data_IF_750018803370
#
_entry.id   IF_750018803370
#
_cell.length_a   1.000
_cell.length_b   1.000
_cell.length_c   1.000
_cell.angle_alpha   90.00
_cell.angle_beta   90.00
_cell.angle_gamma   90.00
#
_symmetry.space_group_name_H-M   'P 1'
#
loop_
_entity.id
_entity.type
_entity.pdbx_description
1 polymer ?
#
# COMPACT_ATOMS: atom_id res chain seq x y z
N UNK A 1 -10.83 -19.76 7.77
CA UNK A 1 -10.53 -18.38 8.41
C UNK A 1 -9.64 -17.64 6.89
N UNK A 2 -10.34 -16.61 6.60
CA UNK A 2 -10.24 -15.71 5.26
C UNK A 2 -8.92 -15.99 3.83
N UNK A 3 -8.75 -16.43 2.93
CA UNK A 3 -8.34 -16.68 1.80
C UNK A 3 -6.86 -15.71 1.86
N UNK A 4 -5.78 -16.13 1.53
CA UNK A 4 -4.50 -15.48 1.05
C UNK A 4 -4.68 -15.76 -0.64
N UNK A 5 -4.89 -14.93 -1.23
CA UNK A 5 -5.09 -15.34 -2.38
C UNK A 5 -3.73 -14.75 -3.01
N UNK A 6 -2.97 -15.57 -4.26
CA UNK A 6 -2.10 -15.47 -4.89
C UNK A 6 -0.70 -14.60 -5.13
N UNK A 7 0.18 -14.85 -5.08
CA UNK A 7 1.00 -15.95 -6.16
C UNK A 7 1.99 -15.17 -6.26
N UNK A 8 3.44 -16.13 -6.44
CA UNK A 8 4.67 -15.46 -6.43
C UNK A 8 5.35 -15.63 -7.95
N UNK A 9 6.35 -14.42 -7.94
CA UNK A 9 7.37 -14.07 -8.76
C UNK A 9 7.51 -12.88 -10.21
N UNK A 10 8.20 -12.72 -10.58
CA UNK A 10 9.33 -11.33 -10.06
C UNK A 10 8.94 -10.84 -11.55
N UNK A 11 9.32 -9.73 -11.11
CA UNK A 11 9.70 -8.29 -12.18
C UNK A 11 8.80 -8.17 -13.72
N UNK A 12 7.23 -7.43 -12.97
CA UNK A 12 6.54 -6.59 -13.83
C UNK A 12 5.81 -5.83 -12.60
N UNK A 13 6.46 -4.60 -12.49
CA UNK A 13 5.34 -3.94 -11.38
C UNK A 13 4.12 -3.91 -10.96
N UNK A 14 4.24 -4.33 -9.88
CA UNK A 14 2.67 -4.77 -8.79
C UNK A 14 2.02 -3.43 -9.28
N UNK A 15 1.12 -3.17 -9.98
CA UNK A 15 0.20 -1.98 -10.24
C UNK A 15 -1.05 -2.52 -8.83
N UNK A 16 -0.86 -1.20 -7.99
CA UNK A 16 -1.66 -1.11 -7.04
C UNK A 16 -2.80 -0.70 -7.24
N UNK A 17 -4.19 -1.47 -6.91
CA UNK A 17 -5.56 -0.43 -7.75
C UNK A 17 -5.85 0.39 -6.80
N UNK A 18 -6.64 1.34 -7.19
CA UNK A 18 -7.03 2.56 -7.09
C UNK A 18 -7.87 2.54 -5.91
N UNK A 19 -8.62 1.36 -5.59
CA UNK A 19 -9.26 1.03 -4.41
C UNK A 19 -8.07 1.01 -3.13
N UNK A 20 -6.73 0.02 -3.37
CA UNK A 20 -5.57 -0.08 -2.33
C UNK A 20 -5.22 0.99 -2.25
N UNK A 21 -4.83 2.11 -3.12
CA UNK A 21 -4.35 3.61 -2.82
C UNK A 21 -4.88 4.34 -2.21
N UNK A 22 -6.74 4.29 -2.17
CA UNK A 22 -7.47 4.77 -1.65
C UNK A 22 -7.30 4.65 -0.01
N UNK A 23 -7.22 3.21 0.36
CA UNK A 23 -7.62 2.29 1.63
C UNK A 23 -5.68 2.89 1.96
N UNK A 24 -4.76 2.67 1.32
CA UNK A 24 -3.71 3.11 1.69
C UNK A 24 -3.04 4.31 2.31
N UNK A 25 -4.03 5.56 1.48
CA UNK A 25 -3.91 6.86 1.87
C UNK A 25 -4.96 7.01 3.41
N UNK A 26 -6.15 6.81 3.19
CA UNK A 26 -6.77 6.47 4.38
C UNK A 26 -6.16 5.95 5.68
N UNK A 27 -5.30 5.50 5.83
CA UNK A 27 -4.71 4.66 6.51
C UNK A 27 -3.84 4.97 7.09
N UNK A 28 -3.05 6.01 6.28
CA UNK A 28 -2.10 7.03 6.63
C UNK A 28 -2.47 8.09 7.07
N UNK A 29 -3.48 8.66 7.11
CA UNK A 29 -4.19 9.78 7.33
C UNK A 29 -4.33 9.34 8.99
N UNK A 30 -5.00 8.54 9.11
CA UNK A 30 -5.62 7.62 10.40
C UNK A 30 -4.59 7.19 11.47
N UNK A 31 -3.08 7.03 10.87
CA UNK A 31 -2.12 6.61 11.71
C UNK A 31 -1.66 7.88 11.74
N UNK A 32 -1.77 8.72 10.91
CA UNK A 32 -0.76 10.26 11.43
C UNK A 32 0.57 9.86 10.81
N UNK A 33 1.32 8.94 9.94
CA UNK A 33 2.59 8.04 9.82
C UNK A 33 2.61 7.41 8.08
N UNK A 34 3.29 8.05 7.29
CA UNK A 34 2.98 7.32 6.26
C UNK A 34 4.00 6.29 6.46
N UNK A 35 5.29 6.30 7.43
CA UNK A 35 5.78 5.07 7.28
C UNK A 35 5.18 3.86 8.24
N UNK A 36 4.48 4.17 9.42
CA UNK A 36 3.52 3.32 9.70
C UNK A 36 2.58 2.45 9.24
N UNK A 37 1.47 3.24 8.52
CA UNK A 37 0.90 2.44 7.08
C UNK A 37 1.49 2.07 6.16
N UNK A 38 2.66 2.42 5.86
CA UNK A 38 3.61 1.44 4.97
C UNK A 38 4.01 -0.17 5.05
N UNK A 39 4.26 0.30 6.67
CA UNK A 39 4.72 -0.83 7.46
C UNK A 39 4.19 -2.06 7.51
N UNK A 40 2.22 -1.86 7.90
CA UNK A 40 1.67 -2.44 7.87
C UNK A 40 1.15 -3.08 7.15
N UNK A 41 1.34 -2.50 5.78
CA UNK A 41 0.46 -2.75 4.19
C UNK A 41 1.73 -3.58 3.71
N UNK A 42 3.18 -3.72 4.26
CA UNK A 42 4.03 -4.42 3.49
C UNK A 42 5.05 -3.51 2.07
N UNK A 43 4.89 -2.20 2.10
CA UNK A 43 5.05 -1.46 0.78
C UNK A 43 5.75 -0.56 1.24
N UNK A 44 6.68 0.22 0.37
CA UNK A 44 7.29 1.09 0.73
C UNK A 44 6.93 2.54 0.89
N UNK A 45 7.53 3.02 1.52
CA UNK A 45 6.71 4.40 2.51
C UNK A 45 7.00 5.13 1.44
N UNK A 46 8.11 5.64 0.48
CA UNK A 46 8.28 6.02 -1.38
C UNK A 46 6.76 6.27 -1.91
N UNK A 47 6.36 4.78 -1.92
CA UNK A 47 5.15 4.48 -3.20
C UNK A 47 3.85 5.40 -2.39
N UNK A 48 4.07 5.14 -0.98
CA UNK A 48 2.63 5.96 -0.64
C UNK A 48 2.59 7.50 -0.48
N UNK A 49 4.10 7.87 -0.53
CA UNK A 49 4.29 9.53 -0.39
C UNK A 49 4.00 10.23 -1.80
N UNK A 50 4.19 9.01 -2.83
CA UNK A 50 4.08 9.70 -4.31
C UNK A 50 2.40 9.57 -4.58
N UNK A 51 1.63 8.77 -3.93
CA UNK A 51 -0.11 8.55 -3.93
C UNK A 51 -0.21 9.65 -3.29
N UNK A 52 0.42 10.54 -2.21
CA UNK A 52 -0.27 11.31 -1.38
C UNK A 52 0.24 13.08 -2.05
N UNK A 53 1.05 12.80 -2.87
CA UNK A 53 1.72 14.42 -3.83
C UNK A 53 0.88 13.79 -5.44
N UNK A 54 0.37 12.73 -5.95
CA UNK A 54 -0.44 12.77 -6.80
C UNK A 54 -2.29 13.74 -6.92
#
# INVERSE_FOLDING_TARGET
MTAKKSGASPDKRRKYDEVFKAEALRLASESRSTQAAAQQLGIRPKLLYRWQQA
#
